data_IF_162774777264
#
_entry.id   IF_162774777264
#
_cell.length_a   1.000
_cell.length_b   1.000
_cell.length_c   1.000
_cell.angle_alpha   90.00
_cell.angle_beta   90.00
_cell.angle_gamma   90.00
#
_symmetry.space_group_name_H-M   'P 1'
#
loop_
_entity.id
_entity.type
_entity.pdbx_description
1 polymer ?
#
# COMPACT_ATOMS: atom_id res chain seq x y z
N UNK A 1 9.79 15.40 11.10
CA UNK A 1 9.48 13.88 10.67
C UNK A 1 8.36 13.69 9.30
N UNK A 2 9.06 13.53 8.15
CA UNK A 2 7.92 13.44 6.79
C UNK A 2 6.73 11.92 7.45
N UNK A 3 5.70 12.35 7.45
CA UNK A 3 4.58 11.46 7.80
C UNK A 3 4.27 10.74 6.12
N UNK A 4 4.55 9.75 6.13
CA UNK A 4 4.37 9.11 4.60
C UNK A 4 2.58 8.76 4.82
N UNK A 5 1.96 8.45 3.89
CA UNK A 5 0.21 7.56 3.78
C UNK A 5 0.24 6.30 2.45
N UNK A 6 -0.32 5.84 3.78
CA UNK A 6 -0.64 4.55 2.83
C UNK A 6 -2.41 4.72 2.05
N UNK A 7 -2.40 4.54 1.01
CA UNK A 7 -3.77 4.37 0.35
C UNK A 7 -4.22 2.90 -0.41
N UNK A 8 -5.10 2.28 -0.17
CA UNK A 8 -5.37 1.16 -0.74
C UNK A 8 -7.01 0.46 -0.68
N UNK A 9 -7.81 -0.24 -1.21
CA UNK A 9 -8.88 -0.88 -1.68
C UNK A 9 -9.19 -1.89 -1.27
N UNK A 10 -9.88 -2.46 0.15
CA UNK A 10 -10.20 -3.31 0.61
C UNK A 10 -10.56 -4.10 -0.52
N UNK A 11 -10.27 -5.44 -1.22
CA UNK A 11 -11.23 -6.33 -2.02
C UNK A 11 -11.89 -7.07 -1.30
N UNK A 12 -13.32 -6.81 -1.25
CA UNK A 12 -14.19 -7.61 -0.35
C UNK A 12 -16.03 -7.34 -0.24
N UNK A 13 -16.05 -6.12 -0.09
CA UNK A 13 -17.31 -5.28 -0.59
C UNK A 13 -17.49 -4.52 -1.17
N UNK A 14 -19.18 -4.35 -0.91
CA UNK A 14 -19.80 -3.35 -2.35
C UNK A 14 -19.53 -2.50 -3.07
N UNK A 15 -18.90 -1.62 -2.04
CA UNK A 15 -18.72 -0.32 -1.71
C UNK A 15 -16.51 -0.43 -1.47
N UNK A 16 -15.74 -0.34 -2.34
CA UNK A 16 -14.86 -0.46 -2.29
C UNK A 16 -14.27 0.49 -1.54
N UNK A 17 -13.85 0.75 -0.18
CA UNK A 17 -14.05 1.57 0.48
C UNK A 17 -12.33 1.86 0.40
N UNK A 18 -11.97 2.90 -0.17
CA UNK A 18 -10.50 3.80 -0.01
C UNK A 18 -10.09 3.61 1.39
N UNK A 19 -9.05 2.96 1.82
CA UNK A 19 -8.12 3.34 3.07
C UNK A 19 -7.35 4.37 2.92
N UNK A 20 -6.99 4.88 4.20
CA UNK A 20 -6.16 5.62 4.18
C UNK A 20 -5.35 5.91 5.57
N UNK A 21 -4.12 5.25 5.66
CA UNK A 21 -3.27 5.16 6.96
C UNK A 21 -2.07 6.15 7.13
N UNK A 22 -1.79 6.78 7.80
CA UNK A 22 -0.49 7.44 7.54
C UNK A 22 0.46 6.94 8.34
N UNK A 23 1.61 6.84 8.09
CA UNK A 23 3.23 5.83 8.57
C UNK A 23 4.46 6.45 9.02
N UNK A 24 5.20 6.21 9.55
CA UNK A 24 6.41 7.07 9.24
C UNK A 24 7.33 6.49 8.47
N UNK A 25 7.23 5.66 7.83
CA UNK A 25 8.24 5.19 7.26
C UNK A 25 7.98 4.56 5.96
N UNK A 26 8.35 3.96 4.86
CA UNK A 26 8.28 2.99 3.94
C UNK A 26 8.64 1.51 4.64
N UNK A 27 9.24 0.91 5.69
CA UNK A 27 8.95 -0.09 6.41
C UNK A 27 7.70 -0.78 6.49
N UNK A 28 7.09 0.52 7.23
CA UNK A 28 5.78 0.81 7.74
C UNK A 28 5.12 0.44 7.14
N UNK A 29 5.48 0.67 6.08
CA UNK A 29 4.22 0.99 5.08
C UNK A 29 3.97 -0.19 4.17
N UNK A 30 5.00 -1.01 3.82
CA UNK A 30 4.65 -1.98 3.47
C UNK A 30 4.46 -3.35 4.45
N UNK A 31 4.82 -2.96 5.40
CA UNK A 31 3.91 -3.76 6.76
C UNK A 31 2.22 -3.61 6.82
N UNK A 32 1.75 -2.68 6.82
CA UNK A 32 0.58 -1.89 6.73
C UNK A 32 -0.20 -2.22 5.52
N UNK A 33 0.48 -2.43 4.33
CA UNK A 33 0.08 -3.45 2.92
C UNK A 33 -0.23 -4.80 2.67
N UNK A 34 0.76 -5.56 3.87
CA UNK A 34 0.72 -6.68 3.89
C UNK A 34 -0.35 -7.34 4.87
N UNK A 35 -0.60 -6.65 5.92
CA UNK A 35 -1.82 -6.81 6.92
C UNK A 35 -3.37 -6.98 6.05
N UNK A 36 -3.46 -5.66 4.94
CA UNK A 36 -4.63 -4.91 4.23
C UNK A 36 -4.80 -5.74 3.09
N UNK A 37 -3.78 -5.65 2.73
CA UNK A 37 -3.94 -6.14 0.90
C UNK A 37 -4.37 -7.55 0.94
N UNK A 38 -4.73 -8.86 1.06
CA UNK A 38 -4.48 -9.82 0.19
C UNK A 38 -3.78 -10.29 -1.17
N UNK A 39 -4.50 -8.95 -2.12
CA UNK A 39 -3.94 -9.00 -3.40
C UNK A 39 -3.80 -7.65 -3.97
N UNK A 40 -3.44 -6.91 -4.92
CA UNK A 40 -3.55 -5.82 -5.63
C UNK A 40 -2.51 -4.72 -4.90
N UNK A 41 -2.61 -3.33 -5.32
CA UNK A 41 -1.97 -1.96 -4.90
C UNK A 41 -2.35 -1.41 -3.98
N UNK A 42 -1.37 -0.82 -3.38
CA UNK A 42 -1.48 0.11 -2.41
C UNK A 42 -0.40 1.53 -3.12
N UNK A 43 -0.88 2.52 -2.71
CA UNK A 43 0.14 4.08 -3.11
C UNK A 43 0.35 4.38 -2.18
N UNK A 44 1.92 4.77 -1.74
CA UNK A 44 2.43 5.92 -0.91
C UNK A 44 2.91 6.53 -1.13
N UNK A 45 2.24 7.72 -0.48
CA UNK A 45 2.41 9.21 -0.80
C UNK A 45 3.21 9.98 0.30
N UNK A 46 3.53 11.44 0.12
CA UNK A 46 4.20 11.82 1.05
C UNK A 46 3.48 13.49 0.85
N UNK A 47 2.53 13.87 1.77
CA UNK A 47 1.21 14.81 1.71
C UNK A 47 0.49 14.27 0.69
N UNK A 48 0.46 15.22 -0.07
CA UNK A 48 -0.60 14.92 -1.47
C UNK A 48 0.19 14.48 -2.83
N UNK A 49 1.56 14.25 -2.46
CA UNK A 49 2.21 13.61 -3.52
C UNK A 49 2.72 11.98 -3.31
N UNK A 50 2.03 11.49 -5.01
CA UNK A 50 2.41 10.22 -4.51
C UNK A 50 3.69 9.84 -5.10
N UNK A 51 4.67 8.99 -4.16
CA UNK A 51 6.47 8.93 -4.42
C UNK A 51 6.17 7.59 -4.72
N UNK A 52 5.21 6.58 -4.80
CA UNK A 52 5.37 5.01 -4.91
C UNK A 52 4.22 3.98 -5.27
N UNK A 53 4.14 3.21 -5.91
CA UNK A 53 3.18 2.09 -5.62
C UNK A 53 3.60 0.58 -5.29
N UNK A 54 3.49 0.32 -4.40
CA UNK A 54 3.73 -0.97 -3.58
C UNK A 54 2.06 -2.31 -4.17
N UNK A 55 3.08 -2.98 -5.11
CA UNK A 55 2.04 -4.08 -5.31
C UNK A 55 2.08 -5.67 -4.64
N UNK A 56 1.31 -6.16 -4.80
CA UNK A 56 1.69 -7.80 -3.67
C UNK A 56 1.15 -8.30 -5.01
N UNK A 57 2.47 -9.45 -5.46
CA UNK A 57 2.07 -10.29 -6.26
C UNK A 57 2.11 -11.59 -5.21
N UNK A 58 1.79 -12.51 -6.20
CA UNK A 58 1.21 -14.13 -5.64
C UNK A 58 0.27 -14.03 -4.46
N UNK A 59 0.32 -16.08 -4.57
CA UNK A 59 -0.71 -16.44 -3.55
C UNK A 59 -0.34 -17.95 -3.30
N UNK A 60 -0.28 -18.05 -1.86
CA UNK A 60 0.06 -19.84 -1.69
C UNK A 60 1.27 -19.68 -1.01
N UNK A 61 2.64 -19.10 -0.83
CA UNK A 61 3.69 -19.54 -0.30
C UNK A 61 4.74 -18.97 -1.13
N UNK A 62 4.41 -18.49 -2.12
CA UNK A 62 5.33 -16.81 -2.58
C UNK A 62 4.96 -16.13 -2.41
N UNK A 63 4.81 -14.89 -2.10
CA UNK A 63 4.93 -13.86 -1.78
C UNK A 63 6.15 -12.66 -2.19
N UNK A 64 5.60 -11.72 -3.22
CA UNK A 64 6.47 -10.90 -3.21
C UNK A 64 6.06 -9.41 -3.15
N UNK A 65 6.86 -8.24 -2.82
CA UNK A 65 6.50 -7.17 -2.82
C UNK A 65 7.48 -6.40 -3.93
N UNK A 66 6.83 -6.19 -5.28
CA UNK A 66 7.10 -5.02 -6.24
C UNK A 66 6.87 -3.59 -5.66
N UNK A 67 7.83 -2.82 -5.81
CA UNK A 67 7.79 -1.62 -5.58
C UNK A 67 8.33 -0.42 -6.92
N UNK A 68 7.48 0.50 -7.50
CA UNK A 68 8.25 1.56 -8.60
C UNK A 68 7.60 2.84 -7.89
N UNK A 69 8.80 3.69 -8.12
CA UNK A 69 8.88 4.94 -7.78
C UNK A 69 7.48 5.77 -9.00
N UNK A 70 7.38 6.67 -8.12
CA UNK A 70 5.91 7.40 -9.10
C UNK A 70 7.36 8.35 -10.03
N UNK A 71 6.41 8.51 -11.44
CA UNK A 71 7.01 9.57 -12.21
C UNK A 71 7.23 10.88 -12.08
#
# INVERSE_FOLDING_TARGET
MSSYRVEFNQGGLPSGDRQSLPVPDLTTALVVADINLERGVAELHDGDKLVATIEKHGRGGRTYWEISAAA
#
